data_IF_637576244652
#
_entry.id   IF_637576244652
#
_cell.length_a   1.000
_cell.length_b   1.000
_cell.length_c   1.000
_cell.angle_alpha   90.00
_cell.angle_beta   90.00
_cell.angle_gamma   90.00
#
_symmetry.space_group_name_H-M   'P 1'
#
loop_
_entity.id
_entity.type
_entity.pdbx_description
1 polymer ?
#
# COMPACT_ATOMS: atom_id res chain seq x y z
N UNK A 1 -1.99 6.20 0.37
CA UNK A 1 -3.05 6.63 1.37
C UNK A 1 -4.35 6.05 0.14
N UNK A 2 -4.09 5.57 -1.08
CA UNK A 2 -5.15 5.20 -1.61
C UNK A 2 -5.69 4.18 -1.51
N UNK A 3 -5.05 2.92 -1.33
CA UNK A 3 -5.50 1.66 -1.62
C UNK A 3 -6.45 1.31 -0.09
N UNK A 4 -6.31 2.19 0.84
CA UNK A 4 -7.36 1.64 2.34
C UNK A 4 -8.83 2.15 1.66
N UNK A 5 -9.06 3.03 1.10
CA UNK A 5 -10.48 2.93 0.65
C UNK A 5 -10.54 4.64 -0.10
N UNK A 6 -12.16 4.33 -0.47
CA UNK A 6 -12.41 5.74 -1.69
C UNK A 6 -11.69 6.83 -1.00
N UNK A 7 -11.70 7.06 0.55
CA UNK A 7 -11.22 8.52 0.63
C UNK A 7 -10.06 8.86 1.15
N UNK A 8 -8.96 7.64 0.38
CA UNK A 8 -7.76 7.27 1.17
C UNK A 8 -7.45 7.60 2.42
N UNK A 9 -6.29 7.58 2.78
CA UNK A 9 -5.60 7.42 4.23
C UNK A 9 -6.21 9.05 5.41
N UNK A 10 -6.41 10.08 4.50
CA UNK A 10 -6.81 11.01 4.87
C UNK A 10 -8.63 10.50 5.18
N UNK A 11 -9.70 9.92 4.69
CA UNK A 11 -10.80 9.68 5.04
C UNK A 11 -10.28 8.47 6.39
N UNK A 12 -9.43 7.56 6.38
CA UNK A 12 -9.84 6.43 7.43
C UNK A 12 -9.48 7.32 8.66
N UNK A 13 -8.64 7.75 8.96
CA UNK A 13 -8.30 8.93 9.81
C UNK A 13 -9.26 10.17 10.08
N UNK A 14 -9.92 10.58 9.57
CA UNK A 14 -10.91 11.45 9.38
C UNK A 14 -9.80 12.89 9.78
N UNK A 15 -8.62 13.09 8.55
CA UNK A 15 -8.02 14.14 8.27
C UNK A 15 -8.41 15.25 7.19
N UNK A 16 -8.63 15.75 7.34
CA UNK A 16 -9.01 17.45 6.21
C UNK A 16 -7.66 18.54 5.76
N UNK A 17 -6.95 17.99 4.96
CA UNK A 17 -5.44 18.26 4.64
C UNK A 17 -5.95 19.54 3.59
N UNK A 18 -5.13 20.47 3.80
CA UNK A 18 -5.90 22.18 2.88
C UNK A 18 -5.33 21.51 1.12
N UNK A 19 -4.16 20.61 1.33
CA UNK A 19 -3.72 19.99 0.16
C UNK A 19 -3.08 18.72 -0.19
N UNK A 20 -3.60 17.74 -0.79
CA UNK A 20 -3.39 16.57 -1.07
C UNK A 20 -2.84 15.89 -2.51
N UNK A 21 -1.81 15.16 -2.45
CA UNK A 21 -1.28 14.81 -3.55
C UNK A 21 -1.79 13.44 -4.18
N UNK A 22 -2.07 13.25 -5.02
CA UNK A 22 -2.35 11.41 -5.35
C UNK A 22 -1.32 11.02 -6.31
N UNK A 23 -0.81 9.59 -6.84
CA UNK A 23 -0.13 9.32 -7.69
C UNK A 23 -0.33 7.87 -7.77
N UNK A 24 0.68 7.10 -8.66
CA UNK A 24 0.70 5.49 -8.62
C UNK A 24 -0.68 5.02 -8.27
N UNK A 25 -1.18 4.56 -7.99
CA UNK A 25 -2.18 3.31 -7.52
C UNK A 25 -3.75 4.15 -8.13
N UNK A 26 -3.38 5.27 -8.32
CA UNK A 26 -4.87 6.16 -9.02
C UNK A 26 -5.05 5.72 -10.19
N UNK A 27 -4.08 5.32 -11.14
CA UNK A 27 -4.32 5.11 -12.68
C UNK A 27 -3.35 3.78 -12.66
N UNK A 28 -3.14 2.91 -11.59
CA UNK A 28 -2.53 1.55 -12.02
C UNK A 28 -1.47 1.08 -12.63
N UNK A 29 -0.57 2.43 -12.69
CA UNK A 29 1.05 1.70 -13.24
C UNK A 29 1.10 2.83 -14.78
N UNK A 30 -0.51 3.86 -14.68
CA UNK A 30 0.15 4.97 -16.06
C UNK A 30 0.38 5.89 -15.35
N UNK A 31 1.45 6.95 -15.54
CA UNK A 31 2.16 8.69 -15.30
C UNK A 31 1.37 9.38 -14.88
N UNK A 32 0.80 9.69 -14.11
CA UNK A 32 -0.53 10.70 -13.22
C UNK A 32 0.02 11.14 -11.97
N UNK A 33 -0.17 12.41 -11.84
CA UNK A 33 -0.10 13.20 -10.56
C UNK A 33 -0.90 14.11 -10.20
N UNK A 34 -2.14 13.96 -9.49
CA UNK A 34 -3.04 14.86 -8.87
C UNK A 34 -2.55 15.69 -7.90
N UNK A 35 -2.85 16.68 -7.94
CA UNK A 35 -3.19 17.74 -6.82
C UNK A 35 -4.33 18.40 -6.77
N UNK A 36 -4.95 17.89 -5.47
CA UNK A 36 -6.65 18.54 -4.93
C UNK A 36 -5.86 19.09 -3.54
N UNK A 37 -7.33 19.80 -3.18
CA UNK A 37 -7.12 20.89 -2.16
C UNK A 37 -8.50 21.41 -2.14
N UNK A 38 -8.45 22.26 -1.07
CA UNK A 38 -9.95 23.32 -0.59
C UNK A 38 -10.23 23.73 -1.84
N UNK A 39 -10.89 24.41 -2.05
CA UNK A 39 -11.53 25.83 -2.85
C UNK A 39 -10.64 26.91 -2.69
N UNK A 40 -10.15 27.16 -1.27
CA UNK A 40 -9.42 28.52 -1.28
C UNK A 40 -8.29 28.33 -1.98
N UNK A 41 -7.65 27.34 -1.35
CA UNK A 41 -6.19 26.97 -1.99
C UNK A 41 -6.50 26.39 -3.40
N UNK A 42 -6.86 25.87 -3.98
CA UNK A 42 -7.48 25.58 -5.45
C UNK A 42 -7.53 26.70 -6.10
N UNK A 43 -8.27 28.13 -5.94
CA UNK A 43 -8.46 29.71 -6.64
C UNK A 43 -7.24 29.87 -6.94
N UNK A 44 -6.10 29.27 -6.09
CA UNK A 44 -4.39 30.12 -6.39
C UNK A 44 -3.83 29.41 -8.37
N UNK A 45 -4.66 28.20 -8.48
CA UNK A 45 -4.39 28.26 -9.94
C UNK A 45 -5.19 28.93 -10.89
N UNK A 46 -6.49 28.93 -10.47
CA UNK A 46 -7.53 29.23 -11.19
C UNK A 46 -7.37 30.42 -11.86
N UNK A 47 -7.13 31.70 -10.75
CA UNK A 47 -6.96 33.00 -11.09
C UNK A 47 -5.36 33.47 -11.81
N UNK A 48 -4.30 32.61 -11.71
CA UNK A 48 -3.46 32.82 -12.23
C UNK A 48 -2.29 33.56 -11.22
N UNK A 49 -2.40 33.04 -9.45
CA UNK A 49 -1.49 33.00 -8.52
C UNK A 49 -0.64 32.43 -8.63
N UNK A 50 -0.35 31.10 -9.51
CA UNK A 50 0.30 29.90 -9.37
C UNK A 50 0.45 29.56 -10.64
N UNK A 51 1.74 29.22 -11.57
CA UNK A 51 1.74 28.46 -12.57
C UNK A 51 1.25 27.00 -12.60
N UNK A 52 0.58 26.21 -13.48
CA UNK A 52 0.21 25.09 -13.60
C UNK A 52 0.37 24.61 -15.01
N UNK A 53 1.29 23.71 -15.16
CA UNK A 53 1.63 22.91 -17.03
C UNK A 53 2.84 22.54 -16.85
N UNK A 54 2.68 21.30 -17.92
CA UNK A 54 3.97 20.95 -18.10
C UNK A 54 3.77 20.33 -19.49
N UNK A 55 4.68 19.47 -20.32
CA UNK A 55 3.86 18.26 -21.45
C UNK A 55 3.31 17.62 -21.26
N UNK A 56 2.92 16.95 -20.23
CA UNK A 56 1.92 15.96 -20.10
C UNK A 56 0.96 15.99 -19.19
N UNK A 57 1.20 17.58 -18.67
CA UNK A 57 -0.12 18.03 -17.63
C UNK A 57 -1.58 17.60 -18.76
N UNK A 58 -2.28 16.62 -17.80
CA UNK A 58 -3.70 15.83 -18.76
C UNK A 58 -3.41 15.21 -19.47
N UNK A 59 -2.63 14.35 -19.33
CA UNK A 59 -1.92 13.37 -20.62
C UNK A 59 -3.20 12.54 -20.12
N UNK A 60 -4.16 12.17 -21.47
CA UNK A 60 -5.07 11.79 -22.17
C UNK A 60 -5.40 10.20 -21.65
N UNK A 61 -4.30 9.79 -22.11
CA UNK A 61 -4.55 8.34 -21.71
C UNK A 61 -3.92 7.87 -20.13
N UNK A 62 -2.92 8.95 -19.67
CA UNK A 62 -3.25 8.54 -18.08
C UNK A 62 -4.57 8.92 -17.43
N UNK A 63 -5.54 9.65 -17.41
CA UNK A 63 -6.25 9.90 -17.60
C UNK A 63 -7.56 9.38 -17.35
N UNK A 64 -8.07 8.58 -18.42
CA UNK A 64 -8.24 7.68 -19.45
C UNK A 64 -7.94 6.70 -18.46
N UNK A 65 -7.08 6.06 -18.03
CA UNK A 65 -6.83 4.88 -17.29
C UNK A 65 -7.14 5.26 -15.50
N UNK A 66 -6.64 6.71 -14.94
CA UNK A 66 -7.35 7.24 -13.56
C UNK A 66 -9.02 6.68 -13.27
N UNK A 67 -10.00 7.36 -14.74
CA UNK A 67 -10.98 7.29 -14.31
C UNK A 67 -11.90 5.98 -14.65
N UNK A 68 -11.31 5.15 -15.11
CA UNK A 68 -11.54 3.30 -15.36
C UNK A 68 -11.16 2.91 -13.84
N UNK A 69 -9.76 3.21 -13.63
CA UNK A 69 -9.27 2.63 -11.70
C UNK A 69 -10.57 2.95 -10.79
N UNK A 70 -11.01 4.31 -11.21
CA UNK A 70 -11.96 5.01 -10.08
C UNK A 70 -13.12 4.34 -10.19
N UNK A 71 -13.71 4.53 -11.72
CA UNK A 71 -14.89 3.61 -11.69
C UNK A 71 -14.58 2.51 -11.21
N UNK A 72 -13.97 1.47 -11.42
CA UNK A 72 -14.09 0.07 -10.74
C UNK A 72 -13.89 -0.27 -9.17
N UNK A 73 -13.21 0.80 -8.59
CA UNK A 73 -13.04 1.05 -7.04
C UNK A 73 -14.46 1.43 -6.43
N UNK A 74 -15.50 2.07 -7.39
CA UNK A 74 -16.44 2.65 -6.85
C UNK A 74 -17.35 1.65 -6.99
N UNK A 75 -17.48 1.00 -8.25
CA UNK A 75 -18.89 -0.36 -8.50
C UNK A 75 -18.22 -1.68 -7.92
N UNK A 76 -17.00 -2.02 -7.88
CA UNK A 76 -16.51 -3.27 -7.15
C UNK A 76 -16.49 -3.11 -5.96
N UNK A 77 -16.41 -4.20 -5.17
CA UNK A 77 -15.84 -4.41 -3.70
C UNK A 77 -13.91 -4.81 -3.61
N UNK A 78 -13.38 -4.05 -4.67
CA UNK A 78 -11.94 -4.22 -4.88
C UNK A 78 -11.30 -3.81 -3.65
N UNK A 79 -11.87 -2.88 -3.21
CA UNK A 79 -10.72 -2.36 -1.70
C UNK A 79 -11.08 -3.13 -0.36
N UNK A 80 -12.53 -3.48 -0.50
CA UNK A 80 -12.51 -4.91 0.52
C UNK A 80 -11.91 -6.30 0.11
N UNK A 81 -12.00 -5.97 -0.67
CA UNK A 81 -11.44 -7.65 -1.30
C UNK A 81 -9.49 -7.83 -1.00
N UNK A 82 -8.70 -6.83 -1.11
CA UNK A 82 -7.60 -6.73 -1.03
C UNK A 82 -7.87 -6.68 0.55
N UNK A 83 -7.93 -5.91 1.05
CA UNK A 83 -8.36 -5.62 2.57
C UNK A 83 -8.49 -7.15 3.00
N UNK A 84 -9.24 -8.07 2.90
CA UNK A 84 -9.35 -9.13 3.56
C UNK A 84 -8.53 -9.76 2.86
N UNK A 85 -8.07 -9.91 1.84
CA UNK A 85 -6.44 -10.88 1.66
C UNK A 85 -5.53 -10.53 2.70
N UNK A 86 -5.09 -8.95 2.60
CA UNK A 86 -4.06 -8.63 3.48
C UNK A 86 -3.87 -9.12 5.06
N UNK A 87 -5.28 -9.00 5.88
CA UNK A 87 -5.84 -9.49 7.17
C UNK A 87 -5.90 -10.79 6.90
N UNK A 88 -6.30 -12.17 6.07
CA UNK A 88 -5.46 -13.15 6.06
C UNK A 88 -4.53 -13.83 5.80
N UNK A 89 -3.70 -12.49 5.19
CA UNK A 89 -2.11 -12.85 4.93
C UNK A 89 -1.30 -13.10 5.86
N UNK A 90 -1.86 -11.40 7.22
CA UNK A 90 -1.31 -11.18 8.25
C UNK A 90 -1.60 -12.08 9.50
N UNK A 91 -2.29 -13.04 9.53
CA UNK A 91 -3.35 -13.68 10.48
C UNK A 91 -2.18 -15.25 10.39
N UNK A 92 -2.15 -15.47 9.04
CA UNK A 92 -1.49 -16.76 8.40
C UNK A 92 0.00 -16.62 8.75
N UNK A 93 0.67 -15.78 8.27
CA UNK A 93 1.99 -15.29 9.15
C UNK A 93 2.37 -15.23 10.25
N UNK A 94 1.51 -14.72 11.47
CA UNK A 94 1.61 -14.77 12.69
C UNK A 94 1.30 -15.99 13.24
N UNK A 95 0.51 -16.96 12.91
CA UNK A 95 0.39 -18.77 12.70
C UNK A 95 1.50 -19.12 12.80
N UNK A 96 2.36 -18.90 11.73
CA UNK A 96 3.48 -19.44 11.73
C UNK A 96 5.03 -18.94 12.12
N UNK A 97 5.02 -17.63 11.90
CA UNK A 97 6.12 -16.65 13.15
C UNK A 97 5.70 -17.45 14.70
N UNK A 98 4.27 -17.44 15.27
CA UNK A 98 4.14 -17.56 17.20
C UNK A 98 4.68 -18.94 17.27
N UNK A 99 4.12 -20.12 16.43
CA UNK A 99 4.57 -21.44 16.64
C UNK A 99 6.24 -22.10 16.15
N UNK A 100 6.81 -20.93 15.46
CA UNK A 100 8.43 -20.94 15.86
C UNK A 100 9.46 -20.19 16.65
N UNK A 101 8.23 -20.01 17.58
CA UNK A 101 8.80 -18.71 18.74
C UNK A 101 8.94 -17.26 17.98
N UNK A 102 8.71 -17.19 16.81
CA UNK A 102 9.27 -15.87 16.62
C UNK A 102 8.95 -14.61 16.71
N UNK A 103 9.45 -13.78 17.55
CA UNK A 103 8.56 -12.01 18.20
C UNK A 103 8.33 -11.90 16.50
N UNK A 104 7.20 -10.81 16.21
CA UNK A 104 6.68 -10.15 15.30
C UNK A 104 5.97 -9.16 15.83
N UNK A 105 5.73 -7.95 14.99
CA UNK A 105 4.85 -7.24 15.24
C UNK A 105 4.27 -6.35 13.76
N UNK A 106 3.12 -5.54 13.35
CA UNK A 106 2.72 -5.33 12.51
C UNK A 106 2.47 -3.71 12.29
N UNK A 107 2.44 -2.91 11.56
CA UNK A 107 1.99 -1.64 10.88
C UNK A 107 1.28 -1.76 10.38
N UNK A 108 0.10 -0.38 9.53
CA UNK A 108 -0.50 -0.23 8.65
C UNK A 108 -1.40 -0.94 8.74
N UNK A 109 -2.27 -0.17 7.56
CA UNK A 109 -3.87 -1.29 7.27
C UNK A 109 -3.56 -2.86 6.06
N UNK A 110 -4.78 -3.37 6.17
CA UNK A 110 -4.09 -4.94 5.80
C UNK A 110 -3.96 -4.88 4.80
N UNK A 111 -4.32 -3.65 3.27
CA UNK A 111 -3.65 -3.53 2.38
C UNK A 111 -2.53 -3.16 1.65
N UNK A 112 -1.92 -2.55 3.03
CA UNK A 112 -0.61 -2.20 2.79
C UNK A 112 0.05 -2.17 4.24
N UNK A 113 0.76 -3.19 4.50
CA UNK A 113 0.80 -3.31 6.24
C UNK A 113 2.70 -4.10 6.18
N UNK A 114 3.43 -2.82 7.10
CA UNK A 114 4.74 -3.07 7.35
C UNK A 114 4.75 -4.81 8.79
N UNK A 115 5.73 -5.61 8.30
CA UNK A 115 6.34 -6.91 9.04
C UNK A 115 7.52 -6.27 9.77
N UNK A 116 7.75 -6.54 10.81
CA UNK A 116 8.54 -5.92 11.88
C UNK A 116 8.91 -7.49 13.06
N UNK A 117 10.12 -7.63 12.72
CA UNK A 117 10.69 -8.70 13.93
C UNK A 117 11.18 -7.73 14.96
N UNK A 118 10.04 -7.53 15.77
CA UNK A 118 10.28 -6.83 17.19
C UNK A 118 8.87 -6.83 18.04
N UNK A 119 9.14 -6.98 19.23
CA UNK A 119 8.36 -6.83 19.96
C UNK A 119 6.71 -5.83 19.94
N UNK A 120 7.12 -4.81 19.41
CA UNK A 120 6.50 -3.50 18.82
C UNK A 120 6.97 -2.90 17.58
N UNK A 121 6.14 -2.63 16.75
CA UNK A 121 5.97 -2.14 15.37
C UNK A 121 7.07 -0.61 15.94
N UNK A 122 8.16 -0.10 15.04
CA UNK A 122 8.63 1.17 15.09
C UNK A 122 7.71 2.28 14.87
N UNK A 123 7.74 3.33 15.57
CA UNK A 123 6.95 4.71 15.13
C UNK A 123 8.06 5.57 14.34
N UNK A 124 9.66 5.12 14.27
CA UNK A 124 10.55 5.85 13.64
C UNK A 124 11.59 5.19 13.44
N UNK A 125 12.55 5.67 12.66
CA UNK A 125 13.55 5.06 12.11
C UNK A 125 14.77 4.72 12.68
N UNK A 126 14.98 5.43 14.38
CA UNK A 126 15.81 5.02 15.16
C UNK A 126 15.05 3.98 16.14
N UNK A 127 13.79 3.63 16.03
CA UNK A 127 13.43 2.30 16.76
C UNK A 127 13.20 0.74 15.86
N UNK A 128 12.93 1.40 14.51
CA UNK A 128 13.42 0.21 12.99
C UNK A 128 14.95 -0.04 13.34
N UNK A 129 15.68 0.99 13.42
CA UNK A 129 16.96 0.45 13.42
C UNK A 129 17.36 -0.89 14.92
N UNK A 130 16.37 -0.95 15.50
CA UNK A 130 16.75 -2.24 16.86
C UNK A 130 15.39 -3.26 16.60
N UNK A 131 14.78 -2.92 15.35
CA UNK A 131 14.24 -4.15 14.84
C UNK A 131 15.32 -5.80 14.69
N UNK A 132 15.11 -6.75 14.52
CA UNK A 132 16.02 -7.48 13.05
C UNK A 132 15.54 -7.23 11.85
N UNK A 133 15.87 -6.42 11.25
CA UNK A 133 15.82 -5.64 10.05
C UNK A 133 16.98 -7.32 9.27
N UNK A 134 17.63 -7.61 9.58
CA UNK A 134 18.76 -8.40 8.51
C UNK A 134 18.16 -9.92 8.29
N UNK A 135 16.91 -10.67 9.79
CA UNK A 135 16.32 -11.46 9.62
C UNK A 135 15.47 -11.08 8.37
N UNK A 136 14.71 -9.90 8.35
CA UNK A 136 13.61 -9.03 7.65
C UNK A 136 14.11 -9.74 5.90
N UNK A 137 15.18 -9.13 5.74
CA UNK A 137 16.35 -8.88 4.59
C UNK A 137 16.39 -10.22 4.65
N UNK A 138 16.84 -11.51 4.81
CA UNK A 138 17.28 -12.72 4.46
C UNK A 138 15.68 -13.59 3.86
N UNK A 139 14.66 -13.27 4.52
CA UNK A 139 13.35 -14.06 4.11
C UNK A 139 12.60 -13.13 3.25
N UNK A 140 13.22 -12.32 3.38
CA UNK A 140 12.54 -11.47 1.97
C UNK A 140 13.30 -12.01 0.78
N UNK A 141 14.16 -12.39 0.82
CA UNK A 141 15.32 -13.06 -0.22
C UNK A 141 15.36 -14.56 -0.44
N UNK A 142 14.45 -14.77 0.72
CA UNK A 142 14.33 -16.31 0.13
C UNK A 142 13.17 -16.64 -0.27
N UNK A 143 12.30 -15.53 0.35
CA UNK A 143 11.08 -15.23 -0.71
C UNK A 143 10.85 -15.65 -2.06
N UNK A 144 11.80 -14.78 -2.73
CA UNK A 144 12.18 -14.42 -3.61
C UNK A 144 12.38 -15.21 -4.75
N UNK A 145 13.53 -16.19 -4.12
CA UNK A 145 14.16 -17.27 -4.47
C UNK A 145 12.55 -18.71 -4.50
N UNK A 146 11.88 -18.17 -3.50
CA UNK A 146 10.34 -19.47 -3.81
C UNK A 146 9.64 -18.48 -4.98
N UNK A 147 9.53 -17.32 -5.53
CA UNK A 147 9.29 -17.13 -6.71
C UNK A 147 7.47 -16.49 -6.00
N UNK A 148 8.03 -15.59 -4.87
CA UNK A 148 7.01 -15.06 -3.62
C UNK A 148 7.29 -13.52 -3.80
N UNK A 149 7.38 -12.55 -4.70
CA UNK A 149 7.98 -11.19 -4.52
C UNK A 149 7.04 -10.08 -3.77
N UNK A 150 7.55 -10.12 -2.54
CA UNK A 150 7.55 -9.31 -1.76
C UNK A 150 8.81 -8.16 -1.59
N UNK A 151 8.44 -7.11 -0.80
CA UNK A 151 9.35 -5.83 -0.98
C UNK A 151 10.74 -6.13 0.09
N UNK A 152 11.85 -5.89 -0.09
CA UNK A 152 13.27 -6.61 0.13
C UNK A 152 13.45 -5.73 1.72
N UNK A 153 12.78 -4.60 1.56
CA UNK A 153 13.01 -3.61 3.05
C UNK A 153 12.11 -3.45 3.76
N UNK A 154 12.53 -3.75 5.09
CA UNK A 154 11.44 -3.95 5.77
C UNK A 154 10.78 -2.25 6.12
N UNK A 155 11.67 -1.42 5.88
CA UNK A 155 10.48 0.13 5.86
C UNK A 155 9.58 0.23 4.93
N UNK A 156 9.39 -0.45 3.76
CA UNK A 156 8.17 -0.65 3.12
C UNK A 156 6.97 -1.33 3.54
N UNK A 157 5.99 -1.42 3.12
CA UNK A 157 4.93 -2.26 3.36
C UNK A 157 4.84 -3.14 2.13
N UNK A 158 4.21 -4.66 2.62
CA UNK A 158 3.79 -5.18 1.57
C UNK A 158 2.42 -4.58 1.05
N UNK A 159 2.44 -4.40 -0.36
CA UNK A 159 0.95 -4.10 -1.19
C UNK A 159 0.54 -4.85 -1.60
N UNK A 160 -0.95 -4.98 -1.07
CA UNK A 160 -1.95 -6.13 -1.66
C UNK A 160 -2.56 -5.41 -2.84
N UNK A 161 -2.83 -6.49 -3.80
CA UNK A 161 -3.96 -6.23 -4.65
C UNK A 161 -5.42 -7.00 -4.96
N UNK A 162 -6.26 -6.10 -5.71
CA UNK A 162 -7.53 -7.47 -5.77
C UNK A 162 -7.20 -8.61 -6.66
N UNK A 163 -6.35 -8.83 -7.29
CA UNK A 163 -6.07 -10.06 -7.96
C UNK A 163 -5.17 -10.93 -7.30
N UNK A 164 -4.29 -10.80 -6.17
CA UNK A 164 -4.21 -11.52 -4.92
C UNK A 164 -5.55 -12.28 -4.22
N UNK A 165 -6.20 -11.28 -4.14
CA UNK A 165 -7.99 -12.33 -3.71
C UNK A 165 -8.59 -12.67 -3.95
N UNK A 166 -8.58 -12.64 -5.27
CA UNK A 166 -9.35 -12.88 -6.67
C UNK A 166 -8.61 -14.96 -6.73
N UNK A 167 -7.04 -14.87 -6.65
CA UNK A 167 -6.63 -15.93 -6.76
C UNK A 167 -6.40 -16.80 -5.26
N UNK A 168 -7.20 -17.66 -5.41
CA UNK A 168 -7.11 -18.67 -3.90
C UNK A 168 -5.96 -19.42 -3.70
N UNK A 169 -4.88 -19.76 -4.96
CA UNK A 169 -3.77 -20.26 -4.30
C UNK A 169 -2.66 -18.79 -3.65
N UNK A 170 -2.72 -18.04 -4.26
CA UNK A 170 -1.73 -16.51 -3.32
C UNK A 170 -2.06 -16.87 -2.24
N UNK A 171 -3.03 -16.55 -1.57
CA UNK A 171 -2.41 -16.60 -0.24
C UNK A 171 -1.58 -18.19 0.33
N UNK A 172 -2.02 -19.69 0.03
CA UNK A 172 -1.62 -20.50 0.03
C UNK A 172 -0.08 -20.91 -0.33
N UNK A 173 0.24 -20.39 -1.33
CA UNK A 173 1.35 -20.44 -1.93
C UNK A 173 2.43 -19.64 -1.38
N UNK A 174 1.55 -18.36 -0.80
CA UNK A 174 2.73 -17.44 -0.19
C UNK A 174 2.99 -17.94 1.29
N UNK A 175 1.61 -18.88 2.05
CA UNK A 175 1.99 -19.06 3.42
C UNK A 175 3.03 -20.34 3.28
N UNK A 176 2.80 -21.16 2.77
CA UNK A 176 4.00 -22.37 2.37
C UNK A 176 5.24 -21.81 2.29
N UNK A 177 5.60 -20.77 1.30
CA UNK A 177 6.44 -20.20 1.45
C UNK A 177 7.69 -19.69 2.43
N UNK A 178 6.92 -19.30 2.98
CA UNK A 178 7.46 -18.34 4.20
C UNK A 178 7.40 -20.10 5.54
N UNK A 179 6.56 -20.92 5.36
CA UNK A 179 7.05 -22.08 6.38
C UNK A 179 7.95 -23.18 5.72
N UNK A 180 9.15 -22.66 4.51
CA UNK A 180 10.31 -23.66 4.36
C UNK A 180 11.31 -22.82 5.13
#
# INVERSE_FOLDING_TARGET
GFRVGKGGIQGLYGVKPDITTFTKAVANGYPIAIVAGSEKVMRTFKYGGAAHGGTYTAHSVSLAAAEECLRILDETPALETLASYGEKLKLGLSEILNRRGIVHSYTGHPSMFGLFFAERAPDNYREWKKSDYTFYDTMAYHLHDLGIICEPDSREPWFMCEAHGKDASCLTDTLKAVEM
#
